data_IF_995047898547
#
_entry.id   IF_995047898547
#
_cell.length_a   1.000
_cell.length_b   1.000
_cell.length_c   1.000
_cell.angle_alpha   90.00
_cell.angle_beta   90.00
_cell.angle_gamma   90.00
#
_symmetry.space_group_name_H-M   'P 1'
#
loop_
_entity.id
_entity.type
_entity.pdbx_description
1 polymer ?
#
# COMPACT_ATOMS: atom_id res chain seq x y z
N UNK A 1 -2.98 7.35 -45.19
CA UNK A 1 -3.42 6.88 -44.31
C UNK A 1 -2.72 6.17 -43.35
N UNK A 2 -2.85 7.38 -41.82
CA UNK A 2 -1.79 6.35 -41.21
C UNK A 2 -2.68 5.58 -39.72
N UNK A 3 -1.94 4.46 -39.74
CA UNK A 3 -2.08 3.47 -38.55
C UNK A 3 -2.38 3.62 -37.54
N UNK A 4 -3.38 4.35 -36.75
CA UNK A 4 -3.54 4.64 -35.15
C UNK A 4 -2.79 3.45 -34.48
N UNK A 5 -2.08 4.08 -33.53
CA UNK A 5 -1.03 3.41 -32.84
C UNK A 5 -2.03 3.49 -31.79
N UNK A 6 -2.07 1.97 -30.74
CA UNK A 6 -2.89 2.20 -29.49
C UNK A 6 -2.28 3.07 -28.36
N UNK A 7 -2.99 3.62 -27.59
CA UNK A 7 -2.63 4.38 -26.71
C UNK A 7 -2.16 3.75 -25.80
N UNK A 8 -1.25 4.15 -25.39
CA UNK A 8 -0.33 3.58 -24.00
C UNK A 8 -1.24 3.92 -22.75
N UNK A 9 -1.75 3.42 -22.54
CA UNK A 9 -2.66 3.22 -21.39
C UNK A 9 -2.02 3.48 -20.06
N UNK A 10 -1.34 4.76 -20.18
CA UNK A 10 -0.62 5.36 -18.55
C UNK A 10 -1.74 5.83 -17.93
N UNK A 11 -2.18 4.33 -17.09
CA UNK A 11 -3.07 4.26 -16.06
C UNK A 11 -2.50 4.89 -14.72
N UNK A 12 -2.64 6.66 -14.83
CA UNK A 12 -2.84 7.30 -13.79
C UNK A 12 -4.22 7.79 -13.35
N UNK A 13 -4.63 6.98 -12.19
CA UNK A 13 -6.30 7.16 -12.08
C UNK A 13 -6.69 5.81 -10.98
N UNK A 14 -7.84 6.69 -10.68
CA UNK A 14 -8.34 5.93 -9.48
C UNK A 14 -8.71 4.23 -8.97
N UNK A 15 -7.74 3.17 -9.57
CA UNK A 15 -7.85 2.06 -10.13
C UNK A 15 -6.62 1.04 -8.94
N UNK A 16 -5.68 1.85 -8.49
CA UNK A 16 -5.08 1.30 -7.34
C UNK A 16 -5.42 0.54 -6.20
N UNK A 17 -6.14 1.99 -5.66
CA UNK A 17 -7.48 1.56 -4.64
C UNK A 17 -8.22 0.05 -4.67
N UNK A 18 -9.17 0.45 -5.74
CA UNK A 18 -9.79 -1.05 -6.22
C UNK A 18 -9.03 -2.14 -6.48
N UNK A 19 -7.95 -1.95 -6.73
CA UNK A 19 -7.07 -3.53 -7.10
C UNK A 19 -6.33 -3.71 -5.35
N UNK A 20 -6.41 -2.73 -4.87
CA UNK A 20 -5.60 -3.66 -3.72
C UNK A 20 -6.91 -4.19 -3.19
N UNK A 21 -7.98 -3.82 -2.49
CA UNK A 21 -9.22 -4.22 -2.09
C UNK A 21 -9.42 -5.72 -2.89
N UNK A 22 -9.76 -6.05 -4.20
CA UNK A 22 -10.19 -6.71 -5.15
C UNK A 22 -8.31 -8.37 -4.53
N UNK A 23 -7.33 -7.47 -4.76
CA UNK A 23 -6.24 -8.69 -3.99
C UNK A 23 -6.13 -9.02 -3.04
N UNK A 24 -6.66 -8.09 -1.54
CA UNK A 24 -7.05 -8.59 -0.42
C UNK A 24 -7.81 -10.01 -0.39
N UNK A 25 -9.39 -9.60 -1.21
CA UNK A 25 -10.62 -10.63 -1.10
C UNK A 25 -9.78 -11.80 -1.61
N UNK A 26 -9.38 -11.55 -2.68
CA UNK A 26 -8.49 -12.92 -3.89
C UNK A 26 -6.97 -13.73 -2.50
N UNK A 27 -6.68 -12.88 -1.79
CA UNK A 27 -5.15 -13.56 -0.62
C UNK A 27 -6.27 -14.42 0.45
N UNK A 28 -5.44 -15.88 -0.07
CA UNK A 28 -5.92 -17.02 0.95
C UNK A 28 -5.33 -17.17 2.00
N UNK A 29 -4.18 -16.03 2.56
CA UNK A 29 -3.07 -16.36 3.73
C UNK A 29 -3.05 -15.00 4.30
N UNK A 30 -2.64 -15.29 5.08
CA UNK A 30 -1.81 -13.94 5.63
C UNK A 30 -0.95 -13.09 5.15
N UNK A 31 -0.05 -14.11 5.09
CA UNK A 31 1.38 -13.34 4.20
C UNK A 31 1.29 -13.07 2.67
N UNK A 32 0.08 -13.15 2.35
CA UNK A 32 -0.30 -13.12 0.89
C UNK A 32 -0.46 -11.80 1.12
N UNK A 33 -1.61 -11.48 1.85
CA UNK A 33 -2.47 -10.06 2.31
C UNK A 33 -1.13 -9.32 2.83
N UNK A 34 -0.24 -9.57 3.52
CA UNK A 34 0.50 -8.45 3.79
C UNK A 34 1.33 -8.20 2.90
N UNK A 35 2.08 -9.11 1.87
CA UNK A 35 2.56 -8.49 0.85
C UNK A 35 1.99 -7.60 -0.11
N UNK A 36 0.49 -8.25 -0.49
CA UNK A 36 -0.54 -6.91 -1.25
C UNK A 36 -0.32 -5.78 -0.56
N UNK A 37 -0.44 -5.61 0.52
CA UNK A 37 -0.83 -4.32 1.06
C UNK A 37 0.67 -3.69 1.23
N UNK A 38 1.60 -3.96 1.22
CA UNK A 38 3.20 -3.84 1.03
C UNK A 38 3.58 -2.83 0.07
N UNK A 39 3.30 -3.66 -1.11
CA UNK A 39 3.72 -3.57 -2.68
C UNK A 39 2.15 -2.56 -2.34
N UNK A 40 1.54 -2.09 -2.53
CA UNK A 40 -0.01 -1.02 -2.56
C UNK A 40 0.73 0.04 -2.01
N UNK A 41 1.45 -0.33 -0.44
CA UNK A 41 2.29 0.67 0.52
C UNK A 41 3.24 1.57 -0.78
N UNK A 42 3.89 0.64 -0.59
CA UNK A 42 5.27 1.36 -1.52
C UNK A 42 5.15 2.37 -2.98
N UNK A 43 4.09 1.47 -3.90
CA UNK A 43 3.35 1.77 -5.16
C UNK A 43 2.99 3.46 -4.57
N UNK A 44 2.13 3.51 -3.63
CA UNK A 44 1.40 4.89 -2.94
C UNK A 44 2.61 5.39 -2.53
N UNK A 45 3.90 5.27 -2.14
CA UNK A 45 5.20 6.02 -1.68
C UNK A 45 5.68 6.37 -3.12
N UNK A 46 5.94 5.27 -3.72
CA UNK A 46 6.32 5.73 -5.32
C UNK A 46 5.97 6.94 -6.00
N UNK A 47 4.52 6.51 -5.90
CA UNK A 47 4.01 7.88 -6.69
C UNK A 47 4.14 8.99 -6.08
N UNK A 48 3.97 8.99 -4.59
CA UNK A 48 4.03 10.85 -3.37
C UNK A 48 5.48 11.21 -3.29
N UNK A 49 6.40 10.73 -3.04
CA UNK A 49 7.84 10.69 -3.20
C UNK A 49 8.40 10.72 -4.26
N UNK A 50 8.42 10.27 -5.45
CA UNK A 50 8.83 10.16 -6.69
C UNK A 50 9.98 9.70 -6.61
N UNK A 51 9.84 8.43 -5.75
CA UNK A 51 11.42 7.51 -5.58
C UNK A 51 10.40 6.19 -6.19
N UNK A 52 11.44 5.48 -7.22
CA UNK A 52 11.34 4.12 -8.09
C UNK A 52 10.88 3.12 -6.97
N UNK A 53 9.66 2.33 -7.33
CA UNK A 53 8.96 1.02 -6.51
C UNK A 53 10.64 -0.21 -6.07
N UNK A 54 11.05 -0.03 -7.03
CA UNK A 54 12.58 -0.88 -6.84
C UNK A 54 13.68 -0.39 -5.72
N UNK A 55 13.40 0.84 -5.65
CA UNK A 55 14.39 1.28 -4.71
C UNK A 55 14.08 1.35 -3.28
N UNK A 56 12.18 0.78 -2.87
CA UNK A 56 12.07 0.94 -1.85
C UNK A 56 11.47 -0.77 -1.05
N UNK A 57 12.72 -0.78 -0.47
CA UNK A 57 12.64 -2.16 0.61
C UNK A 57 11.59 -2.30 1.68
N UNK A 58 10.94 -3.33 1.46
CA UNK A 58 9.92 -3.34 2.67
C UNK A 58 10.14 -3.73 3.91
N UNK A 59 11.97 -4.46 3.86
CA UNK A 59 12.55 -4.46 5.00
C UNK A 59 13.09 -2.79 5.89
N UNK A 60 12.93 -2.03 5.18
CA UNK A 60 13.27 -0.70 5.70
C UNK A 60 12.45 -0.10 6.09
N UNK A 61 12.71 1.17 7.02
CA UNK A 61 11.56 1.82 7.93
C UNK A 61 11.23 2.83 6.58
N UNK A 62 9.99 3.10 6.29
CA UNK A 62 9.28 4.23 6.01
C UNK A 62 9.56 5.76 5.89
N UNK A 63 9.99 5.90 7.22
CA UNK A 63 10.99 7.19 7.77
C UNK A 63 12.76 7.57 6.43
N UNK A 64 12.60 6.51 6.27
CA UNK A 64 14.00 6.11 4.98
C UNK A 64 14.21 6.58 3.84
N UNK A 65 12.66 6.51 3.40
CA UNK A 65 12.18 7.37 1.60
C UNK A 65 12.02 8.67 1.50
N UNK A 66 12.21 9.23 2.82
CA UNK A 66 11.47 11.32 3.35
C UNK A 66 10.16 11.07 2.85
N UNK A 67 9.45 9.99 3.88
CA UNK A 67 8.00 10.25 4.30
C UNK A 67 8.18 11.13 5.10
N UNK A 68 7.55 12.43 4.55
CA UNK A 68 7.52 13.57 5.17
C UNK A 68 6.16 13.81 6.09
N UNK A 69 6.19 14.86 6.86
CA UNK A 69 4.37 14.72 7.53
C UNK A 69 3.33 14.82 6.50
N UNK A 70 3.45 15.55 5.69
CA UNK A 70 2.57 15.53 4.24
C UNK A 70 1.84 14.45 4.10
N UNK A 71 3.70 13.93 3.86
CA UNK A 71 3.19 12.34 2.86
C UNK A 71 2.63 11.50 3.83
N UNK A 72 3.03 11.59 5.05
CA UNK A 72 2.60 10.53 6.47
C UNK A 72 1.23 11.19 6.70
N UNK A 73 0.57 12.14 5.98
CA UNK A 73 -0.96 12.44 6.59
C UNK A 73 -1.64 12.19 4.88
N UNK A 74 -1.19 12.03 4.01
CA UNK A 74 -1.89 11.51 2.92
C UNK A 74 -1.75 10.16 2.36
N UNK A 75 -0.68 9.04 3.05
CA UNK A 75 -0.81 8.20 3.44
C UNK A 75 -1.63 7.19 4.23
N UNK A 76 -2.00 8.03 5.68
CA UNK A 76 -3.05 7.50 6.20
C UNK A 76 -4.25 8.02 6.20
N UNK A 77 -4.20 8.86 5.42
CA UNK A 77 -5.77 8.85 4.36
C UNK A 77 -6.71 7.95 3.43
N UNK A 78 -5.00 7.35 2.70
CA UNK A 78 -5.17 6.34 2.16
C UNK A 78 -5.44 5.53 2.86
N UNK A 79 -5.04 4.96 3.82
CA UNK A 79 -4.63 3.36 4.25
C UNK A 79 -6.60 3.27 5.01
N UNK A 80 -6.85 4.33 5.84
CA UNK A 80 -8.20 4.83 6.11
C UNK A 80 -9.40 4.18 5.10
N UNK A 81 -9.22 5.13 3.85
CA UNK A 81 -9.87 5.32 2.70
C UNK A 81 -9.83 2.95 2.30
N UNK A 82 -9.00 2.75 2.23
CA UNK A 82 -8.42 1.95 1.56
C UNK A 82 -8.82 0.42 2.55
N UNK A 83 -8.28 0.31 3.39
CA UNK A 83 -8.46 -0.34 4.02
C UNK A 83 -8.84 -0.50 5.37
N UNK A 84 -9.75 0.75 5.56
CA UNK A 84 -10.39 0.72 6.78
C UNK A 84 -9.55 0.90 8.11
N UNK A 85 -8.01 0.94 8.20
CA UNK A 85 -7.52 0.92 9.31
C UNK A 85 -7.49 2.02 9.67
N UNK A 86 -7.69 2.12 11.12
CA UNK A 86 -6.76 3.28 12.10
C UNK A 86 -5.41 3.11 12.08
N UNK A 87 -4.61 4.33 11.19
CA UNK A 87 -2.88 4.61 11.72
C UNK A 87 -2.88 5.41 11.88
N UNK A 88 -1.72 6.07 12.83
CA UNK A 88 -1.23 7.21 13.88
C UNK A 88 -0.29 7.55 12.37
N UNK A 89 -0.22 8.97 12.71
CA UNK A 89 1.06 9.66 11.70
C UNK A 89 2.22 9.35 12.30
N UNK A 90 2.65 9.35 13.31
CA UNK A 90 3.72 8.29 14.73
C UNK A 90 4.45 7.04 13.89
N UNK A 91 3.33 6.55 13.75
CA UNK A 91 3.66 5.15 13.31
C UNK A 91 3.72 5.11 11.50
N UNK A 92 3.66 5.82 10.62
CA UNK A 92 4.29 6.26 9.40
C UNK A 92 5.47 6.62 9.25
N UNK A 93 5.81 7.73 10.60
CA UNK A 93 6.94 7.90 11.06
C UNK A 93 8.38 7.19 12.07
N UNK A 94 7.56 6.02 12.21
CA UNK A 94 8.09 5.24 12.99
C UNK A 94 9.55 4.64 12.39
N UNK A 95 10.51 4.23 13.01
CA UNK A 95 11.53 3.08 12.54
C UNK A 95 10.75 1.69 12.79
N UNK A 96 9.57 1.32 12.05
CA UNK A 96 9.64 0.04 11.96
C UNK A 96 9.49 0.08 10.44
N UNK A 97 10.02 -1.41 9.89
CA UNK A 97 10.15 -2.05 8.52
C UNK A 97 8.28 -2.00 8.34
N UNK A 98 8.46 -1.21 6.66
CA UNK A 98 7.41 -1.51 6.07
C UNK A 98 6.36 -2.65 6.01
N UNK A 99 6.92 -4.21 6.07
CA UNK A 99 6.54 -5.25 6.27
C UNK A 99 5.70 -5.39 7.87
N UNK A 100 6.28 -5.23 8.75
CA UNK A 100 5.81 -4.67 9.75
C UNK A 100 4.58 -3.32 10.04
N UNK A 101 4.60 -3.10 9.15
CA UNK A 101 3.50 -1.48 9.05
C UNK A 101 2.47 -2.37 9.02
N UNK A 102 2.59 -3.00 7.42
CA UNK A 102 1.30 -3.34 6.36
C UNK A 102 0.61 -4.80 7.43
N UNK A 103 1.76 -5.68 8.03
CA UNK A 103 1.02 -6.80 8.92
C UNK A 103 -0.01 -5.93 10.04
N UNK A 104 0.63 -4.66 10.76
CA UNK A 104 0.02 -4.19 11.89
C UNK A 104 -1.38 -3.78 11.08
N UNK A 105 -1.16 -2.70 10.00
CA UNK A 105 -2.29 -2.22 8.95
C UNK A 105 -3.43 -3.14 8.89
N UNK A 106 -3.20 -4.51 8.48
CA UNK A 106 -3.68 -5.77 7.69
C UNK A 106 -4.28 -6.38 9.32
N UNK A 107 -4.14 -5.99 10.32
CA UNK A 107 -4.52 -6.54 11.42
C UNK A 107 -5.51 -5.56 12.09
N UNK A 108 -5.47 -4.55 12.07
CA UNK A 108 -6.17 -3.09 12.20
C UNK A 108 -7.45 -3.11 10.94
N UNK A 109 -7.26 -3.84 9.77
CA UNK A 109 -8.33 -3.38 8.91
C UNK A 109 -9.35 -4.50 8.85
N UNK A 110 -10.49 -3.70 8.68
CA UNK A 110 -11.71 -4.49 8.69
C UNK A 110 -11.99 -4.94 7.44
N UNK A 111 -11.41 -5.09 6.23
CA UNK A 111 -11.54 -5.25 4.93
C UNK A 111 -11.05 -6.53 4.94
N UNK A 112 -10.30 -6.76 5.65
CA UNK A 112 -9.76 -8.67 5.50
C UNK A 112 -9.74 -9.35 7.35
N UNK A 113 -10.31 -10.18 6.87
CA UNK A 113 -11.08 -11.13 7.68
C UNK A 113 -9.94 -12.20 8.36
N UNK A 114 -8.26 -12.19 8.52
CA UNK A 114 -7.69 -12.87 9.50
C UNK A 114 -7.83 -14.29 9.91
N UNK A 115 -9.29 -14.07 10.60
CA UNK A 115 -9.78 -15.52 11.52
C UNK A 115 -10.57 -16.51 10.24
N UNK A 116 -10.74 -16.33 9.26
CA UNK A 116 -10.84 -17.08 8.16
C UNK A 116 -9.80 -17.92 7.62
N UNK A 117 -8.62 -17.59 7.81
CA UNK A 117 -7.22 -18.09 6.94
C UNK A 117 -6.45 -19.05 7.50
N UNK A 118 -7.32 -19.19 9.09
CA UNK A 118 -6.44 -20.17 10.14
C UNK A 118 -7.43 -21.43 10.58
N UNK A 119 -8.36 -21.74 9.98
CA UNK A 119 -9.28 -22.41 9.99
C UNK A 119 -9.07 -23.81 8.93
#
# INVERSE_FOLDING_TARGET
MYALRPLESTADGPNASIRLRDKLRQAKTVPEAIQEVSSAIISKISSLSMIQEQEIQASHPLSDYGIDSLVAVEMRNWIFKELEAAVTILELLANESLLLFSKKVCTRSRVFDFTTLVA
#
